data_IF_083081784305
#
_entry.id   IF_083081784305
#
_cell.length_a   1.000
_cell.length_b   1.000
_cell.length_c   1.000
_cell.angle_alpha   90.00
_cell.angle_beta   90.00
_cell.angle_gamma   90.00
#
_symmetry.space_group_name_H-M   'P 1'
#
loop_
_entity.id
_entity.type
_entity.pdbx_description
1 polymer ?
#
# COMPACT_ATOMS: atom_id res chain seq x y z
N UNK A 1 -4.96 -0.59 8.58
CA UNK A 1 -4.56 0.45 9.51
C UNK A 1 -3.49 -0.01 10.97
N UNK A 2 -2.53 1.08 11.08
CA UNK A 2 -1.71 0.36 11.82
C UNK A 2 -0.48 1.06 11.55
N UNK A 3 0.61 -0.21 11.88
CA UNK A 3 1.99 -0.04 11.16
C UNK A 3 1.95 -0.06 10.08
N UNK A 4 2.30 0.91 9.36
CA UNK A 4 2.41 0.78 7.69
C UNK A 4 3.89 -0.01 7.23
N UNK A 5 5.36 -0.22 7.81
CA UNK A 5 6.41 -0.23 7.95
C UNK A 5 6.77 -2.10 8.29
N UNK A 6 5.24 -2.34 8.64
CA UNK A 6 6.09 -3.89 8.84
C UNK A 6 5.61 -5.06 7.48
N UNK A 7 6.17 -5.76 7.48
CA UNK A 7 6.22 -6.64 6.37
C UNK A 7 4.82 -7.32 6.02
N UNK A 8 3.75 -6.73 6.96
CA UNK A 8 2.51 -7.15 6.48
C UNK A 8 2.00 -6.52 5.49
N UNK A 9 2.07 -5.37 6.01
CA UNK A 9 1.41 -4.33 5.09
C UNK A 9 2.26 -3.97 3.92
N UNK A 10 3.34 -4.01 4.10
CA UNK A 10 4.13 -4.15 2.90
C UNK A 10 3.78 -5.64 1.64
N UNK A 11 3.42 -6.41 1.99
CA UNK A 11 2.97 -7.73 1.44
C UNK A 11 1.65 -7.59 0.88
N UNK A 12 0.78 -7.08 1.99
CA UNK A 12 -0.38 -6.54 1.15
C UNK A 12 -0.58 -5.59 0.29
N UNK A 13 -0.06 -4.48 0.77
CA UNK A 13 -0.10 -3.73 -0.52
C UNK A 13 0.11 -4.13 -1.82
N UNK A 14 1.21 -4.80 -2.06
CA UNK A 14 1.96 -5.19 -3.20
C UNK A 14 0.61 -6.33 -3.74
N UNK A 15 0.85 -7.65 -2.85
CA UNK A 15 -0.08 -8.77 -3.22
C UNK A 15 -1.50 -8.60 -3.49
N UNK A 16 -2.48 -7.14 -3.17
CA UNK A 16 -3.47 -6.59 -3.12
C UNK A 16 -3.28 -5.67 -4.45
N UNK A 17 -2.26 -5.24 -4.99
CA UNK A 17 -2.21 -4.46 -5.75
C UNK A 17 -1.99 -5.56 -7.07
N UNK A 18 -1.59 -6.56 -7.38
CA UNK A 18 -1.07 -7.81 -8.16
C UNK A 18 -2.59 -8.28 -8.84
N UNK A 19 -3.77 -8.41 -7.31
CA UNK A 19 -5.15 -8.92 -7.81
C UNK A 19 -5.71 -7.83 -8.55
N UNK A 20 -5.39 -6.72 -8.38
CA UNK A 20 -6.58 -5.89 -8.67
C UNK A 20 -6.91 -5.06 -7.32
N UNK A 21 -7.23 -5.32 -6.64
CA UNK A 21 -7.75 -5.22 -5.23
C UNK A 21 -6.90 -3.69 -4.78
N UNK A 22 -8.10 -2.70 -4.46
CA UNK A 22 -7.78 -1.55 -3.82
C UNK A 22 -7.47 -1.43 -2.39
N UNK A 23 -6.20 -1.56 -1.71
CA UNK A 23 -5.73 -1.71 -0.47
C UNK A 23 -5.19 -0.13 -0.34
N UNK A 24 -5.70 0.45 0.65
CA UNK A 24 -5.68 1.66 1.52
C UNK A 24 -5.12 1.81 2.94
N UNK A 25 -3.29 1.68 2.87
CA UNK A 25 -2.44 1.77 4.24
C UNK A 25 -2.75 3.21 5.14
N UNK A 26 -3.96 3.17 6.16
CA UNK A 26 -4.02 4.26 7.22
C UNK A 26 -2.63 4.58 7.88
N UNK A 27 -1.61 4.95 8.03
CA UNK A 27 -0.98 4.61 9.52
C UNK A 27 -0.33 6.35 9.30
N UNK A 28 0.64 6.74 10.57
CA UNK A 28 1.19 8.04 10.51
C UNK A 28 2.10 8.14 9.55
N UNK A 29 2.58 9.31 9.46
CA UNK A 29 3.41 9.38 8.11
C UNK A 29 4.74 8.79 8.35
N UNK A 30 5.62 8.60 9.23
CA UNK A 30 7.11 7.83 9.65
C UNK A 30 6.90 6.91 9.85
N UNK A 31 5.61 6.32 9.64
CA UNK A 31 4.91 4.73 9.54
C UNK A 31 4.51 4.36 8.25
N UNK A 32 4.75 4.74 7.32
CA UNK A 32 4.23 4.76 5.62
C UNK A 32 5.11 3.90 5.47
N UNK A 33 4.85 2.97 4.58
CA UNK A 33 5.37 1.43 3.63
C UNK A 33 6.53 2.10 2.97
N UNK A 34 7.47 1.47 2.78
CA UNK A 34 8.53 1.42 1.90
C UNK A 34 8.51 2.38 1.02
N UNK A 35 9.24 3.00 0.57
CA UNK A 35 9.06 3.67 -0.99
C UNK A 35 9.23 2.75 -1.96
N UNK A 36 10.24 1.81 -1.83
CA UNK A 36 10.29 0.70 -2.99
C UNK A 36 9.39 -0.10 -3.04
N UNK A 37 8.93 -0.80 -2.05
CA UNK A 37 7.09 -1.58 -2.00
C UNK A 37 5.95 -0.74 -2.28
N UNK A 38 6.40 0.54 -1.88
CA UNK A 38 4.96 1.41 -2.88
C UNK A 38 5.30 1.48 -4.60
N UNK A 39 6.39 1.34 -4.95
CA UNK A 39 6.92 1.75 -6.15
C UNK A 39 6.52 -0.25 -7.08
N UNK A 40 6.66 -0.92 -6.23
CA UNK A 40 6.08 -2.30 -6.86
C UNK A 40 4.93 -2.46 -7.00
N UNK A 41 4.03 -1.97 -5.78
CA UNK A 41 2.56 -1.87 -6.12
C UNK A 41 1.99 -1.68 -6.71
N UNK A 42 2.69 0.02 -7.15
CA UNK A 42 2.12 1.05 -8.02
C UNK A 42 2.53 0.59 -9.47
N UNK A 43 3.27 0.00 -9.81
CA UNK A 43 3.68 -0.92 -11.10
C UNK A 43 2.64 -1.94 -11.06
N UNK A 44 2.35 -2.40 -10.25
CA UNK A 44 1.18 -3.59 -10.16
C UNK A 44 -0.15 -3.30 -10.64
N UNK A 45 -0.06 -2.06 -9.77
CA UNK A 45 -1.51 -1.70 -9.79
C UNK A 45 -2.00 -0.52 -11.24
N UNK A 46 -0.59 -0.54 -11.95
CA UNK A 46 -1.39 0.01 -13.67
C UNK A 46 -1.61 -1.33 -14.21
N UNK A 47 -0.89 -2.28 -14.16
CA UNK A 47 -1.22 -3.60 -14.98
C UNK A 47 -3.13 -3.56 -14.45
N UNK A 48 -3.20 -4.04 -13.16
CA UNK A 48 -4.35 -4.53 -12.83
C UNK A 48 -5.62 -3.65 -12.46
N UNK A 49 -5.59 -2.23 -12.66
CA UNK A 49 -6.65 -1.30 -11.93
C UNK A 49 -6.70 -1.01 -11.09
N UNK A 50 -5.97 -1.44 -9.85
CA UNK A 50 -6.31 -1.07 -8.56
C UNK A 50 -5.30 -0.11 -8.23
N UNK A 51 -6.32 0.80 -7.32
CA UNK A 51 -6.35 2.01 -6.85
C UNK A 51 -6.10 2.34 -5.34
N UNK A 52 -4.44 1.72 -5.06
CA UNK A 52 -4.22 2.33 -3.53
C UNK A 52 -3.79 3.47 -3.17
N UNK A 53 -4.33 3.35 -1.72
CA UNK A 53 -3.70 5.08 -0.84
C UNK A 53 -3.10 4.74 0.11
N UNK A 54 -2.18 5.78 0.38
CA UNK A 54 -1.01 5.70 1.77
C UNK A 54 -1.41 6.94 2.44
N UNK A 55 -2.37 6.68 3.50
CA UNK A 55 -2.54 7.97 4.13
C UNK A 55 -2.26 8.01 5.69
N UNK A 56 -1.97 8.91 6.23
CA UNK A 56 -2.57 9.05 7.87
C UNK A 56 -3.69 9.95 8.19
N UNK A 57 -4.59 10.28 6.96
CA UNK A 57 -5.64 10.38 7.61
C UNK A 57 -7.06 9.39 8.00
N UNK A 58 -7.63 9.17 8.99
CA UNK A 58 -8.10 8.12 9.28
C UNK A 58 -9.85 8.69 8.80
N UNK A 59 -10.32 10.03 8.69
CA UNK A 59 -11.73 10.42 8.01
C UNK A 59 -12.26 9.81 6.79
#
# INVERSE_FOLDING_TARGET
>A
MGDGRDNVADSLLVCGSMLGVNVHIVTPKPLFTHPDVQKIAQNFAQDSGSKNLITDDIA
#
